data_IF_097617322863
#
_entry.id   IF_097617322863
#
_cell.length_a   1.000
_cell.length_b   1.000
_cell.length_c   1.000
_cell.angle_alpha   90.00
_cell.angle_beta   90.00
_cell.angle_gamma   90.00
#
_symmetry.space_group_name_H-M   'P 1'
#
loop_
_entity.id
_entity.type
_entity.pdbx_description
1 polymer ?
#
# COMPACT_ATOMS: atom_id res chain seq x y z
N UNK A 1 -27.83 36.96 -2.14
CA UNK A 1 -26.94 36.92 -0.62
C UNK A 1 -26.96 35.19 -0.42
N UNK A 2 -26.53 34.34 -0.57
CA UNK A 2 -26.58 32.77 0.03
C UNK A 2 -27.76 31.95 -0.75
N UNK A 3 -26.67 31.03 -1.33
CA UNK A 3 -27.45 29.63 -1.80
C UNK A 3 -26.73 28.64 -1.05
N UNK A 4 -27.19 28.18 0.00
CA UNK A 4 -26.84 26.91 0.21
C UNK A 4 -26.22 25.81 -0.76
N UNK A 5 -24.81 25.55 -0.21
CA UNK A 5 -24.30 24.42 -1.10
C UNK A 5 -25.31 23.26 -0.30
N UNK A 6 -25.19 22.36 -1.08
CA UNK A 6 -25.62 20.95 -0.29
C UNK A 6 -24.49 20.04 0.18
N UNK A 7 -24.77 19.52 1.34
CA UNK A 7 -23.99 18.51 2.19
C UNK A 7 -23.24 17.53 1.58
N UNK A 8 -21.93 18.12 1.86
CA UNK A 8 -21.03 17.11 1.03
C UNK A 8 -21.10 15.95 2.08
N UNK A 9 -22.12 14.54 1.48
CA UNK A 9 -21.97 13.15 2.43
C UNK A 9 -20.60 12.91 1.82
N UNK A 10 -19.35 12.55 2.88
CA UNK A 10 -18.51 11.95 2.65
C UNK A 10 -18.71 10.36 2.50
N UNK A 11 -18.61 9.84 1.32
CA UNK A 11 -19.29 8.39 0.98
C UNK A 11 -17.86 7.66 1.78
N UNK A 12 -18.26 6.69 2.79
CA UNK A 12 -17.33 5.88 3.57
C UNK A 12 -16.93 4.83 2.12
N UNK A 13 -16.25 4.72 1.62
CA UNK A 13 -15.57 3.92 0.47
C UNK A 13 -14.68 3.00 1.04
N UNK A 14 -14.93 2.28 2.67
CA UNK A 14 -13.90 1.63 2.88
C UNK A 14 -14.46 0.49 2.90
N UNK A 15 -14.32 -1.01 2.01
CA UNK A 15 -14.94 -2.34 2.33
C UNK A 15 -14.65 -2.40 3.87
N UNK A 16 -15.33 -2.66 4.65
CA UNK A 16 -15.39 -3.33 6.39
C UNK A 16 -14.69 -4.59 6.34
N UNK A 17 -13.56 -5.17 6.34
CA UNK A 17 -12.87 -6.17 6.49
C UNK A 17 -13.73 -6.71 7.91
N UNK A 18 -14.62 -7.54 7.89
CA UNK A 18 -14.94 -8.43 9.04
C UNK A 18 -13.81 -9.11 9.31
N UNK A 19 -13.47 -8.51 11.10
CA UNK A 19 -12.73 -8.64 12.05
C UNK A 19 -12.81 -10.44 12.14
N UNK A 20 -11.91 -11.26 11.02
CA UNK A 20 -12.10 -12.33 11.76
C UNK A 20 -11.11 -13.22 10.07
N UNK A 21 -10.98 -12.48 8.70
CA UNK A 21 -10.33 -13.07 8.07
C UNK A 21 -8.57 -12.18 7.92
N UNK A 22 -7.77 -12.66 8.49
CA UNK A 22 -6.28 -12.32 7.89
C UNK A 22 -5.60 -12.62 6.85
N UNK A 23 -6.64 -11.48 5.79
CA UNK A 23 -5.34 -11.99 4.66
C UNK A 23 -4.47 -11.45 4.33
N UNK A 24 -3.30 -11.56 5.29
CA UNK A 24 -2.10 -10.86 4.85
C UNK A 24 -1.03 -11.53 3.60
N UNK A 25 -1.30 -10.13 3.36
CA UNK A 25 -0.22 -10.28 1.89
C UNK A 25 0.98 -11.17 2.03
N UNK A 26 1.17 -11.39 0.52
CA UNK A 26 2.81 -11.58 0.52
C UNK A 26 3.85 -10.98 1.06
N UNK A 27 4.16 -9.58 0.78
CA UNK A 27 4.71 -9.03 0.96
C UNK A 27 4.90 -8.47 2.52
N UNK A 28 3.30 -8.60 3.31
CA UNK A 28 3.71 -8.53 5.10
C UNK A 28 4.36 -9.69 5.10
N UNK A 29 4.29 -11.31 4.86
CA UNK A 29 5.12 -12.51 5.39
C UNK A 29 6.30 -12.01 4.92
N UNK A 30 6.93 -11.39 3.75
CA UNK A 30 8.32 -11.13 3.93
C UNK A 30 9.45 -10.26 4.60
N UNK A 31 8.05 -9.70 5.21
CA UNK A 31 7.99 -8.39 5.82
C UNK A 31 9.13 -9.03 7.13
N UNK A 32 8.17 -9.66 7.56
CA UNK A 32 8.09 -10.91 8.83
C UNK A 32 9.41 -11.80 9.24
N UNK A 33 9.15 -12.06 8.10
CA UNK A 33 10.31 -13.92 7.68
C UNK A 33 11.11 -14.04 7.13
N UNK A 34 10.58 -13.39 6.05
CA UNK A 34 12.11 -12.88 5.09
C UNK A 34 13.42 -13.27 4.87
N UNK A 35 13.98 -12.75 6.06
CA UNK A 35 15.41 -12.54 6.29
C UNK A 35 15.50 -13.53 7.06
N UNK A 36 14.59 -14.44 7.89
CA UNK A 36 14.91 -16.08 8.37
C UNK A 36 14.92 -17.40 7.14
N UNK A 37 13.95 -16.80 6.22
CA UNK A 37 13.89 -17.47 5.29
C UNK A 37 15.39 -17.65 4.40
N UNK A 38 15.69 -16.39 4.33
CA UNK A 38 16.97 -16.23 3.45
C UNK A 38 18.02 -16.52 3.77
N UNK A 39 18.28 -16.73 5.17
CA UNK A 39 19.25 -16.93 6.52
C UNK A 39 19.26 -18.60 6.27
N UNK A 40 18.21 -19.24 5.82
CA UNK A 40 17.75 -20.92 5.90
C UNK A 40 17.92 -21.47 4.64
N UNK A 41 18.09 -20.61 3.95
CA UNK A 41 18.09 -21.45 1.93
C UNK A 41 19.00 -20.62 1.30
N UNK A 42 19.58 -21.35 0.86
CA UNK A 42 20.07 -20.98 -0.80
C UNK A 42 19.29 -20.44 -2.09
N UNK A 43 19.64 -19.11 -1.78
CA UNK A 43 18.98 -18.39 -2.95
C UNK A 43 19.56 -17.97 -3.63
N UNK A 44 18.89 -18.07 -5.65
CA UNK A 44 19.48 -17.50 -6.26
C UNK A 44 19.30 -15.55 -6.19
N UNK A 45 20.40 -15.24 -6.88
CA UNK A 45 20.53 -13.83 -7.05
C UNK A 45 19.54 -13.09 -7.27
N UNK A 46 18.44 -13.98 -8.70
CA UNK A 46 17.02 -13.28 -9.17
C UNK A 46 16.04 -13.64 -7.71
N UNK A 47 16.21 -15.16 -7.40
CA UNK A 47 14.95 -14.87 -5.92
C UNK A 47 15.54 -13.65 -4.72
N UNK A 48 16.89 -13.97 -4.41
CA UNK A 48 17.08 -12.10 -3.70
C UNK A 48 16.44 -11.00 -4.03
N UNK A 49 16.51 -11.26 -5.56
CA UNK A 49 16.04 -9.87 -6.00
C UNK A 49 14.63 -10.05 -6.00
N UNK A 50 13.84 -10.92 -6.29
CA UNK A 50 12.13 -10.87 -6.36
C UNK A 50 11.70 -10.45 -4.87
N UNK A 51 12.73 -11.25 -3.71
CA UNK A 51 11.77 -10.94 -1.83
C UNK A 51 12.77 -9.74 -2.18
N UNK A 52 13.51 -8.94 -2.37
CA UNK A 52 13.41 -7.63 -2.35
C UNK A 52 12.04 -6.70 -2.60
N UNK A 53 11.40 -6.76 -3.85
CA UNK A 53 11.26 -6.20 -4.55
C UNK A 53 9.62 -6.34 -3.67
N UNK A 54 9.64 -7.88 -3.71
CA UNK A 54 8.22 -8.11 -3.27
C UNK A 54 7.69 -7.13 -1.50
N UNK A 55 8.98 -6.87 -0.65
CA UNK A 55 9.08 -6.41 0.65
C UNK A 55 9.09 -4.49 0.16
N UNK A 56 9.58 -4.35 -0.96
CA UNK A 56 9.23 -2.89 -1.02
C UNK A 56 8.17 -2.55 -1.62
N UNK A 57 7.31 -3.92 -2.38
CA UNK A 57 5.83 -3.24 -3.24
C UNK A 57 5.22 -2.57 -1.75
N UNK A 58 4.08 -1.75 -2.54
CA UNK A 58 3.51 -0.63 -1.42
C UNK A 58 4.12 -0.05 -0.40
N UNK A 59 5.49 0.31 -0.55
CA UNK A 59 5.84 0.95 0.47
C UNK A 59 6.54 2.06 -0.19
N UNK A 60 6.69 3.26 0.23
CA UNK A 60 7.56 4.62 -0.32
C UNK A 60 9.14 4.24 -1.11
N UNK A 61 9.45 2.46 -0.58
CA UNK A 61 10.81 2.60 -0.47
C UNK A 61 11.37 2.75 -2.34
N UNK A 62 10.44 2.69 -3.02
CA UNK A 62 10.58 2.55 -4.74
C UNK A 62 9.67 3.79 -5.02
N UNK A 63 9.93 5.01 -4.07
CA UNK A 63 9.05 6.34 -4.51
C UNK A 63 7.65 5.98 -4.62
N UNK A 64 6.92 7.43 -5.02
CA UNK A 64 6.13 7.40 -5.20
C UNK A 64 5.21 8.80 -6.22
N UNK A 65 4.32 9.04 -6.72
CA UNK A 65 3.61 10.44 -7.12
C UNK A 65 2.80 11.03 -6.06
N UNK A 66 2.70 12.14 -6.48
CA UNK A 66 1.80 12.46 -5.55
C UNK A 66 0.79 13.44 -6.38
N UNK A 67 -0.70 13.27 -6.57
CA UNK A 67 -1.02 14.17 -7.26
C UNK A 67 -1.93 14.71 -6.65
N UNK A 68 -2.70 16.28 -7.16
CA UNK A 68 -3.41 16.90 -6.14
C UNK A 68 -4.24 17.15 -6.93
N UNK A 69 -5.62 17.59 -6.47
CA UNK A 69 -6.71 17.65 -7.37
C UNK A 69 -7.26 19.28 -7.21
N UNK A 70 -7.06 19.74 -8.37
CA UNK A 70 -7.54 21.48 -8.75
C UNK A 70 -8.62 21.72 -8.61
N UNK A 71 -9.47 20.85 -8.28
CA UNK A 71 -10.85 21.26 -7.58
C UNK A 71 -10.78 21.70 -5.92
N UNK A 72 -10.24 20.81 -5.26
CA UNK A 72 -10.44 20.86 -3.61
C UNK A 72 -9.22 21.01 -3.30
N UNK A 73 -8.13 20.59 -3.40
CA UNK A 73 -6.58 20.80 -3.13
C UNK A 73 -6.20 19.39 -2.40
N UNK A 74 -7.16 18.62 -2.04
CA UNK A 74 -7.01 17.58 -1.55
C UNK A 74 -5.28 16.05 -2.48
N UNK A 75 -4.55 15.88 -1.71
CA UNK A 75 -3.18 15.24 -2.06
C UNK A 75 -3.74 13.87 -1.98
N UNK A 76 -3.11 12.98 -2.98
CA UNK A 76 -2.85 11.57 -3.03
C UNK A 76 -1.24 11.35 -3.06
N UNK A 77 -1.10 10.33 -2.25
CA UNK A 77 -0.09 9.86 -2.69
C UNK A 77 0.09 8.57 -2.35
N UNK A 78 0.56 7.93 -4.02
CA UNK A 78 0.35 6.49 -4.93
C UNK A 78 2.01 5.89 -5.05
N UNK A 79 2.42 5.10 -3.66
CA UNK A 79 3.41 4.78 -3.69
C UNK A 79 3.59 3.79 -5.74
N UNK A 80 4.60 3.98 -5.85
CA UNK A 80 5.38 3.26 -7.31
C UNK A 80 4.86 1.25 -6.72
N UNK A 81 4.30 0.95 -7.62
CA UNK A 81 4.47 -0.92 -7.63
C UNK A 81 5.24 -1.60 -8.38
#
# INVERSE_FOLDING_TARGET
MQADAPGVEVRPEGREHRTGEERRSVNEIFRVYGEAYAASHRLTVEQRRVMRNLVDCRSGALGGHIDQCDRCGAVHYFPHS
#
